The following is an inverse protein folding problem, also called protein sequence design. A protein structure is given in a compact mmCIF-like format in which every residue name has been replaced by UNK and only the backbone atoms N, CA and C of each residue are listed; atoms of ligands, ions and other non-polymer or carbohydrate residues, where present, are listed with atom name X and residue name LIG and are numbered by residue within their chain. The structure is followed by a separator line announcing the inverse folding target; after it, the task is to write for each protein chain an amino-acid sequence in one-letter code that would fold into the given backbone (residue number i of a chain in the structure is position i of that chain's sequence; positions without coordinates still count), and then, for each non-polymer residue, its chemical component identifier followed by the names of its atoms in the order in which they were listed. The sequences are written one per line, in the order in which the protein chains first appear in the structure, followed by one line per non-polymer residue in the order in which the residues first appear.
data_IF_169182801365
#
_entry.id   IF_169182801365
#
_cell.length_a   1.000
_cell.length_b   1.000
_cell.length_c   1.000
_cell.angle_alpha   90.00
_cell.angle_beta   90.00
_cell.angle_gamma   90.00
#
_symmetry.space_group_name_H-M   'P 1'
#
loop_
_entity.id
_entity.type
_entity.pdbx_description
1 polymer ?
#
# COMPACT_ATOMS: atom_id res chain seq x y z
N UNK A 1 -19.83 11.64 23.00
CA UNK A 1 -20.63 10.98 22.29
C UNK A 1 -19.99 10.23 21.21
N UNK A 2 -19.54 8.93 21.17
CA UNK A 2 -18.55 8.54 19.46
C UNK A 2 -19.17 8.63 18.99
N UNK A 3 -18.55 9.61 18.00
CA UNK A 3 -18.99 10.32 16.49
C UNK A 3 -19.37 9.00 15.54
N UNK A 4 -20.57 8.92 15.13
CA UNK A 4 -20.92 8.25 13.86
C UNK A 4 -21.48 8.41 12.39
N UNK A 5 -20.00 7.78 12.09
CA UNK A 5 -19.70 7.98 10.48
C UNK A 5 -20.61 7.12 9.93
N UNK A 6 -21.51 7.38 8.94
CA UNK A 6 -22.54 6.58 8.39
C UNK A 6 -22.00 6.11 6.98
N UNK A 7 -21.23 5.52 6.66
CA UNK A 7 -21.33 5.11 5.19
C UNK A 7 -22.13 4.75 4.43
N UNK A 8 -22.49 5.42 3.55
CA UNK A 8 -24.15 5.20 1.94
C UNK A 8 -23.35 3.69 0.70
N UNK A 9 -23.27 2.80 1.59
CA UNK A 9 -22.82 1.40 0.47
C UNK A 9 -24.46 2.03 -1.01
N UNK A 10 -23.46 2.56 -2.19
CA UNK A 10 -24.18 2.96 -3.51
C UNK A 10 -23.33 2.69 -4.46
N UNK A 11 -23.97 2.31 -5.49
CA UNK A 11 -22.64 2.04 -6.23
C UNK A 11 -21.45 1.46 -6.46
N UNK A 12 -20.69 2.10 -7.19
CA UNK A 12 -19.03 1.81 -6.91
C UNK A 12 -18.48 1.39 -5.39
N UNK A 13 -19.34 2.38 -4.23
CA UNK A 13 -18.60 2.25 -2.93
C UNK A 13 -18.70 0.84 -2.59
N UNK A 14 -20.34 0.19 -2.72
CA UNK A 14 -20.10 -1.03 -2.46
C UNK A 14 -19.35 -2.03 -2.93
N UNK A 15 -18.98 -2.34 -4.34
CA UNK A 15 -17.95 -2.41 -4.88
C UNK A 15 -16.72 -3.11 -4.49
N UNK A 16 -16.27 -1.39 -4.61
CA UNK A 16 -14.64 -0.90 -3.84
C UNK A 16 -14.44 -2.04 -2.35
N UNK A 17 -15.71 -2.17 -1.44
CA UNK A 17 -15.60 -2.77 -0.37
C UNK A 17 -15.76 -4.27 -0.46
N UNK A 18 -16.78 -4.93 -1.85
CA UNK A 18 -16.54 -6.19 -1.96
C UNK A 18 -14.98 -6.51 -2.74
N UNK A 19 -14.42 -5.60 -3.31
CA UNK A 19 -13.18 -6.22 -3.85
C UNK A 19 -12.06 -5.71 -2.84
N UNK A 20 -12.46 -5.21 -1.69
CA UNK A 20 -10.86 -4.87 -0.63
C UNK A 20 -11.24 -6.90 0.38
N UNK A 21 -12.72 -7.02 0.52
CA UNK A 21 -12.94 -8.21 1.35
C UNK A 21 -12.44 -8.88 0.24
N UNK A 22 -12.39 -9.54 -0.74
CA UNK A 22 -12.09 -10.57 -1.56
C UNK A 22 -10.05 -10.60 -1.72
N UNK A 23 -9.82 -9.11 -1.87
CA UNK A 23 -8.34 -9.20 -1.50
C UNK A 23 -7.76 -8.76 -0.33
N UNK A 24 -8.26 -8.95 1.03
CA UNK A 24 -8.10 -8.68 2.02
C UNK A 24 -8.62 -10.39 2.63
N UNK A 25 -7.96 -10.62 3.60
CA UNK A 25 -7.68 -12.10 5.02
C UNK A 25 -9.27 -11.93 5.39
N UNK A 26 -9.78 -10.63 5.49
CA UNK A 26 -11.33 -10.88 6.25
C UNK A 26 -12.54 -11.35 6.01
N UNK A 27 -13.44 -11.18 6.86
CA UNK A 27 -14.38 -12.06 6.94
C UNK A 27 -15.83 -10.71 6.86
N UNK A 28 -15.65 -9.82 6.56
CA UNK A 28 -16.55 -8.09 6.67
C UNK A 28 -15.85 -7.27 6.42
N UNK A 29 -16.79 -6.46 5.56
CA UNK A 29 -16.35 -5.25 4.84
C UNK A 29 -16.03 -4.12 5.56
N UNK A 30 -16.25 -3.78 7.06
CA UNK A 30 -15.94 -3.11 7.99
C UNK A 30 -14.53 -3.53 8.45
N UNK A 31 -13.99 -4.29 8.85
CA UNK A 31 -12.84 -5.17 9.44
C UNK A 31 -11.65 -4.71 8.22
N UNK A 32 -12.34 -5.20 7.01
CA UNK A 32 -11.51 -4.58 5.47
C UNK A 32 -10.83 -3.48 5.81
N UNK A 33 -12.22 -1.95 5.77
CA UNK A 33 -12.00 -1.40 6.00
C UNK A 33 -11.20 -0.76 6.53
N UNK A 34 -11.27 -0.94 7.97
CA UNK A 34 -10.24 -0.88 9.51
C UNK A 34 -8.75 -1.19 9.18
N UNK A 35 -8.75 -2.17 8.68
CA UNK A 35 -7.14 -2.44 8.00
C UNK A 35 -6.68 -1.93 7.01
N UNK A 36 -7.54 -1.31 5.77
CA UNK A 36 -6.93 -0.73 5.30
C UNK A 36 -6.89 0.71 5.53
N UNK A 37 -7.25 1.36 5.82
CA UNK A 37 -7.43 2.52 7.29
C UNK A 37 -5.90 2.55 7.81
N UNK A 38 -5.80 1.55 8.73
CA UNK A 38 -4.38 1.20 9.63
C UNK A 38 -3.09 1.32 8.70
N UNK A 39 -3.44 0.51 7.34
CA UNK A 39 -2.25 0.39 6.82
C UNK A 39 -1.47 1.64 5.67
N UNK A 40 -2.51 2.85 5.21
CA UNK A 40 -3.15 4.04 4.56
C UNK A 40 -2.05 4.95 5.85
N UNK A 41 -2.49 4.66 6.91
CA UNK A 41 -1.87 5.34 8.40
C UNK A 41 -0.66 5.36 8.78
N UNK A 42 -0.02 3.88 8.62
CA UNK A 42 1.16 3.55 8.95
C UNK A 42 1.87 3.47 7.69
N UNK A 43 1.93 4.05 6.32
CA UNK A 43 2.43 4.31 5.25
C UNK A 43 2.33 6.17 5.10
N UNK A 44 1.82 6.38 6.04
CA UNK A 44 1.68 7.87 5.72
C UNK A 44 2.38 8.42 6.82
N UNK A 45 2.26 7.53 8.69
CA UNK A 45 2.36 8.48 9.60
C UNK A 45 3.79 7.70 10.29
N UNK A 46 4.62 9.16 11.32
CA UNK A 46 5.36 8.78 11.83
C UNK A 46 6.56 8.65 12.08
N UNK A 47 6.78 8.37 11.00
CA UNK A 47 8.73 7.82 10.62
C UNK A 47 9.69 8.81 10.42
N UNK A 48 10.74 9.35 10.54
CA UNK A 48 11.12 10.25 10.17
C UNK A 48 11.52 10.50 8.81
N UNK A 49 11.22 9.98 8.24
CA UNK A 49 10.82 10.31 6.85
C UNK A 49 9.65 10.15 6.14
N UNK A 50 8.69 11.68 6.40
CA UNK A 50 7.32 11.15 5.90
C UNK A 50 7.66 11.74 4.56
N UNK A 51 7.12 10.74 3.65
CA UNK A 51 6.88 11.69 2.02
C UNK A 51 5.81 12.42 2.37
N UNK A 52 6.09 13.80 1.83
CA UNK A 52 5.52 15.34 2.29
C UNK A 52 3.58 14.99 2.10
N UNK A 53 2.64 15.42 2.88
CA UNK A 53 0.71 15.68 3.02
C UNK A 53 0.62 15.76 1.16
N UNK A 54 0.17 14.38 1.25
CA UNK A 54 -0.18 14.31 -0.66
C UNK A 54 0.70 13.42 -1.55
N UNK A 55 1.82 13.02 -0.77
CA UNK A 55 2.52 11.95 -2.31
C UNK A 55 2.36 10.58 -2.12
N UNK A 56 1.17 10.27 -1.08
CA UNK A 56 1.06 8.81 -0.86
C UNK A 56 -0.56 8.94 -2.02
N UNK A 57 -1.03 9.95 -2.18
CA UNK A 57 -2.46 10.62 -2.76
C UNK A 57 -2.09 10.47 -4.29
N UNK A 58 -1.04 10.98 -4.56
CA UNK A 58 -0.41 11.56 -5.97
C UNK A 58 -0.02 9.99 -6.08
N UNK A 59 0.71 9.42 -5.78
CA UNK A 59 1.22 7.62 -6.15
C UNK A 59 0.10 6.78 -6.37
N UNK A 60 -0.88 6.70 -6.09
CA UNK A 60 -2.07 6.18 -5.92
C UNK A 60 -3.08 6.32 -7.44
N UNK A 61 -3.05 7.95 -7.26
CA UNK A 61 -4.05 8.47 -8.47
C UNK A 61 -2.86 8.09 -9.99
N UNK A 62 -1.69 8.35 -9.54
CA UNK A 62 -0.93 7.87 -11.08
C UNK A 62 -0.74 6.44 -11.19
N UNK A 63 -1.13 5.65 -10.32
CA UNK A 63 -1.41 4.25 -10.70
C UNK A 63 -2.86 3.90 -11.08
N UNK A 64 -4.21 4.38 -10.68
CA UNK A 64 -5.41 4.79 -11.26
C UNK A 64 -5.15 5.07 -12.49
N UNK A 65 -4.25 5.90 -13.43
CA UNK A 65 -4.19 6.64 -14.67
C UNK A 65 -3.16 5.71 -15.61
N UNK A 66 -1.94 4.76 -14.84
CA UNK A 66 -1.46 4.07 -15.64
C UNK A 66 -1.94 2.38 -16.04
N UNK A 67 -2.49 2.36 -14.76
CA UNK A 67 -3.05 0.65 -14.38
C UNK A 67 -2.11 -0.07 -13.93
N UNK A 68 -0.77 0.26 -13.33
CA UNK A 68 0.12 -0.11 -12.23
C UNK A 68 1.38 0.90 -12.23
N UNK A 69 2.49 0.49 -11.85
CA UNK A 69 3.72 1.55 -11.43
C UNK A 69 4.90 0.24 -11.26
N UNK A 70 5.71 0.78 -11.19
CA UNK A 70 7.18 -0.30 -11.53
C UNK A 70 7.64 0.41 -10.14
N UNK A 71 8.46 -0.25 -9.48
CA UNK A 71 9.34 0.34 -8.34
C UNK A 71 9.79 1.62 -8.65
N UNK A 72 10.61 1.81 -9.72
CA UNK A 72 11.38 3.05 -10.36
C UNK A 72 10.13 4.11 -10.02
N UNK A 73 8.81 4.22 -10.67
CA UNK A 73 7.91 4.95 -10.76
C UNK A 73 7.73 5.21 -9.21
N UNK A 74 7.42 4.23 -8.17
CA UNK A 74 7.51 4.49 -6.93
C UNK A 74 8.18 5.23 -5.90
N UNK A 75 9.50 4.99 -6.26
CA UNK A 75 10.79 5.72 -5.72
C UNK A 75 10.44 6.79 -6.30
N UNK A 76 9.99 7.66 -7.42
CA UNK A 76 10.31 8.71 -8.14
C UNK A 76 9.41 10.14 -7.38
N UNK A 77 8.04 8.88 -7.15
CA UNK A 77 6.90 9.79 -6.60
C UNK A 77 7.13 9.80 -5.53
N UNK A 78 7.64 8.83 -4.52
CA UNK A 78 7.36 9.24 -2.84
C UNK A 78 8.55 9.26 -2.32
N UNK A 79 9.63 9.88 -3.60
CA UNK A 79 11.09 10.34 -2.86
C UNK A 79 11.53 11.22 -1.73
N UNK A 80 11.52 10.93 -1.02
CA UNK A 80 12.17 11.69 0.31
C UNK A 80 13.58 11.12 0.25
N UNK A 81 14.52 12.07 0.91
CA UNK A 81 15.79 12.22 1.10
C UNK A 81 16.31 10.57 1.99
N UNK A 82 16.09 9.67 1.79
CA UNK A 82 16.54 8.51 2.28
C UNK A 82 18.01 7.66 0.93
N UNK A 83 18.46 7.52 2.12
CA UNK A 83 19.60 6.77 0.79
C UNK A 83 19.07 5.45 0.50
N UNK A 84 19.63 5.10 -0.70
CA UNK A 84 18.93 4.22 -1.88
C UNK A 84 19.40 3.07 -1.42
N UNK A 85 18.20 2.35 -1.21
CA UNK A 85 18.40 0.25 -0.85
C UNK A 85 18.75 0.20 -2.17
N UNK A 86 20.06 -0.32 -1.96
CA UNK A 86 20.43 -1.36 -3.12
C UNK A 86 20.34 -2.41 -2.83
N UNK A 87 19.34 -3.29 -3.02
CA UNK A 87 19.23 -4.74 -3.14
C UNK A 87 19.98 -5.46 -4.49
N UNK A 88 20.56 -6.56 -3.81
CA UNK A 88 21.16 -7.27 -4.51
C UNK A 88 20.69 -8.68 -4.22
N UNK A 89 20.22 -9.72 -5.70
CA UNK A 89 20.11 -10.86 -5.12
C UNK A 89 20.59 -11.96 -4.79
N UNK A 90 20.32 -12.60 -3.52
CA UNK A 90 21.09 -13.59 -3.36
C UNK A 90 21.36 -14.90 -4.17
N UNK A 91 23.18 -14.78 -4.66
CA UNK A 91 23.48 -15.89 -5.81
C UNK A 91 23.70 -17.01 -4.55
N UNK A 92 23.65 -17.58 -4.35
CA UNK A 92 23.88 -19.10 -3.48
C UNK A 92 23.87 -20.26 -4.66
N UNK A 93 24.95 -21.04 -4.31
CA UNK A 93 25.57 -21.71 -4.30
C UNK A 93 25.58 -23.25 -3.89
N UNK A 94 24.51 -24.49 -4.46
CA UNK A 94 24.75 -25.30 -3.33
C UNK A 94 26.07 -26.00 -4.12
N UNK A 95 26.97 -26.46 -2.75
CA UNK A 95 28.12 -27.12 -3.09
C UNK A 95 27.91 -28.35 -3.65
N UNK A 96 28.55 -28.41 -5.08
CA UNK A 96 28.46 -29.91 -5.27
C UNK A 96 29.28 -30.86 -4.62
N UNK A 97 28.56 -31.95 -3.79
CA UNK A 97 29.54 -32.99 -2.66
C UNK A 97 29.97 -33.65 -3.99
N UNK A 98 31.49 -33.61 -4.16
CA UNK A 98 32.01 -34.80 -4.81
C UNK A 98 32.87 -35.57 -4.22
N UNK A 99 31.86 -37.08 -4.20
CA UNK A 99 32.31 -38.33 -3.96
C UNK A 99 33.68 -38.44 -4.51
#
# INVERSE_FOLDING_TARGET
MPDSFRWRLTGRRDQLLVDLEERTVQNTKAKALDDAVRAYLRLVGGNAVEPGRGAFGDLLATADERGGLSAAEIAEILAVDELPVQYEPATWSIGNDEE
#
